data_IF_778375472413
#
_entry.id   IF_778375472413
#
_cell.length_a   1.000
_cell.length_b   1.000
_cell.length_c   1.000
_cell.angle_alpha   90.00
_cell.angle_beta   90.00
_cell.angle_gamma   90.00
#
_symmetry.space_group_name_H-M   'P 1'
#
loop_
_entity.id
_entity.type
_entity.pdbx_description
1 polymer ?
#
# COMPACT_ATOMS: atom_id res chain seq x y z
N UNK A 1 43.23 9.84 18.22
CA UNK A 1 42.08 9.46 17.53
C UNK A 1 40.67 10.30 17.39
N UNK A 2 40.09 10.21 16.11
CA UNK A 2 38.62 10.60 15.97
C UNK A 2 37.90 9.73 16.91
N UNK A 3 37.10 10.02 18.09
CA UNK A 3 36.37 9.58 18.71
C UNK A 3 35.07 9.17 17.92
N UNK A 4 35.16 8.28 17.99
CA UNK A 4 33.72 7.65 17.21
C UNK A 4 32.49 7.98 17.94
N UNK A 5 31.14 8.34 17.10
CA UNK A 5 29.70 8.92 18.03
C UNK A 5 28.78 8.12 17.38
N UNK A 6 27.87 7.98 18.74
CA UNK A 6 26.82 6.91 18.26
C UNK A 6 25.61 7.00 19.10
N UNK A 7 24.40 6.74 18.68
CA UNK A 7 23.16 6.77 18.99
C UNK A 7 22.71 5.56 19.35
N UNK A 8 21.98 5.68 20.51
CA UNK A 8 21.24 4.25 21.07
C UNK A 8 19.87 4.34 20.93
N UNK A 9 19.14 3.73 19.99
CA UNK A 9 17.61 3.30 19.69
C UNK A 9 17.26 1.81 20.37
N UNK A 10 16.08 2.16 21.52
CA UNK A 10 15.63 0.82 22.37
C UNK A 10 14.20 1.49 22.25
N UNK A 11 13.52 -0.12 22.00
CA UNK A 11 12.17 -0.20 22.06
C UNK A 11 11.42 -1.55 22.42
N UNK A 12 10.05 -1.46 23.17
CA UNK A 12 9.39 -2.46 23.74
C UNK A 12 8.24 -2.52 23.41
N UNK A 13 7.58 -3.67 23.18
CA UNK A 13 6.55 -3.87 22.66
C UNK A 13 5.45 -4.09 24.11
N UNK A 14 4.56 -3.91 24.23
CA UNK A 14 3.23 -3.86 25.20
C UNK A 14 3.42 -5.49 24.98
N UNK A 15 3.35 -6.71 24.53
CA UNK A 15 2.99 -7.99 24.21
C UNK A 15 4.22 -8.92 24.24
N UNK A 16 5.23 -8.02 24.74
CA UNK A 16 6.75 -8.64 24.77
C UNK A 16 7.71 -8.58 26.10
N UNK A 17 7.02 -7.97 27.50
CA UNK A 17 7.47 -8.13 28.50
C UNK A 17 8.07 -10.05 29.14
N UNK A 18 7.56 -10.99 28.18
CA UNK A 18 8.03 -12.51 28.23
C UNK A 18 9.63 -12.49 27.52
N UNK A 19 10.07 -11.40 26.78
CA UNK A 19 11.56 -11.75 26.83
C UNK A 19 12.56 -11.31 27.95
N UNK A 20 12.22 -10.95 28.87
CA UNK A 20 13.07 -10.80 29.91
C UNK A 20 13.86 -9.35 30.46
N UNK A 21 13.94 -8.42 28.77
CA UNK A 21 14.63 -7.20 28.84
C UNK A 21 13.92 -5.97 29.16
N UNK A 22 14.12 -5.70 29.88
CA UNK A 22 13.60 -3.43 30.40
C UNK A 22 14.28 -3.09 29.02
N UNK A 23 13.57 -1.77 29.17
CA UNK A 23 14.11 -0.86 28.27
C UNK A 23 15.35 -0.39 29.20
N UNK A 24 15.48 -0.23 30.39
CA UNK A 24 16.81 -0.15 30.84
C UNK A 24 17.91 -1.05 30.79
N UNK A 25 17.78 -2.44 31.53
CA UNK A 25 18.47 -3.72 30.92
C UNK A 25 19.12 -3.07 29.11
N UNK A 26 18.21 -3.12 28.65
CA UNK A 26 19.26 -3.10 26.98
C UNK A 26 19.60 -1.29 26.73
N UNK A 27 19.30 -0.71 27.40
CA UNK A 27 20.38 0.48 27.38
C UNK A 27 21.19 0.91 28.12
N UNK A 28 21.65 -0.17 29.40
CA UNK A 28 22.65 -0.69 29.73
C UNK A 28 23.64 -1.26 29.15
N UNK A 29 23.34 -2.51 28.53
CA UNK A 29 24.13 -3.36 27.51
C UNK A 29 24.87 -2.13 26.03
N UNK A 30 24.13 -1.67 25.76
CA UNK A 30 24.21 -0.81 24.56
C UNK A 30 25.25 0.44 25.05
N UNK A 31 25.30 1.19 26.12
CA UNK A 31 26.33 1.67 26.69
C UNK A 31 27.45 1.21 26.92
N UNK A 32 27.59 0.07 27.76
CA UNK A 32 28.63 -0.87 27.75
C UNK A 32 29.16 -1.63 27.14
N UNK A 33 28.62 -1.40 25.71
CA UNK A 33 28.91 -1.56 24.60
C UNK A 33 29.91 -0.29 23.70
N UNK A 34 28.99 0.63 23.99
CA UNK A 34 29.80 1.59 23.51
C UNK A 34 30.94 2.11 23.98
N UNK A 35 31.04 1.62 25.12
CA UNK A 35 32.09 2.28 26.11
C UNK A 35 33.50 1.16 25.70
N UNK A 36 32.85 0.14 25.36
CA UNK A 36 33.98 -0.93 25.01
C UNK A 36 34.39 -0.60 23.82
N UNK A 37 33.99 -0.42 23.07
CA UNK A 37 34.42 0.06 21.39
C UNK A 37 35.01 1.60 21.39
N UNK A 38 35.06 2.33 22.37
CA UNK A 38 35.60 3.66 22.65
C UNK A 38 34.72 4.88 21.78
N UNK A 39 33.16 4.74 21.51
CA UNK A 39 32.28 5.25 21.49
C UNK A 39 31.60 6.16 22.50
N UNK A 40 31.38 7.39 21.90
CA UNK A 40 30.81 8.56 22.92
C UNK A 40 28.98 8.62 22.46
N UNK A 41 28.13 8.04 23.25
CA UNK A 41 26.71 8.32 23.43
C UNK A 41 26.50 9.57 23.04
N UNK A 42 26.20 10.25 21.78
CA UNK A 42 25.54 11.40 21.61
C UNK A 42 24.28 11.58 21.44
N UNK A 43 23.47 10.49 21.93
CA UNK A 43 21.75 10.47 22.14
C UNK A 43 21.04 9.27 22.05
N UNK A 44 20.18 9.73 22.94
CA UNK A 44 19.36 8.17 23.55
C UNK A 44 18.44 7.78 22.83
N UNK A 45 17.22 7.44 22.08
CA UNK A 45 15.92 7.69 21.63
C UNK A 45 15.36 6.20 21.86
N UNK A 46 13.98 6.25 22.65
CA UNK A 46 13.34 5.24 22.92
C UNK A 46 11.73 5.29 22.89
N UNK A 47 11.38 4.28 21.93
CA UNK A 47 9.56 3.87 21.92
C UNK A 47 9.47 3.06 22.97
N UNK A 48 8.16 3.28 23.65
CA UNK A 48 7.81 2.47 24.33
C UNK A 48 5.94 2.05 23.89
N UNK A 49 5.73 1.02 23.44
CA UNK A 49 4.64 -0.09 24.08
C UNK A 49 3.35 0.39 23.06
N UNK A 50 3.45 1.24 22.32
CA UNK A 50 2.44 1.16 20.93
C UNK A 50 2.56 -0.02 20.05
N UNK A 51 1.61 -0.28 19.88
CA UNK A 51 1.11 -1.29 18.58
C UNK A 51 0.90 -0.68 17.33
N UNK A 52 2.47 0.20 17.12
CA UNK A 52 2.29 1.28 15.78
C UNK A 52 2.09 -0.32 14.77
N UNK A 53 1.21 -0.19 13.81
CA UNK A 53 1.38 -0.96 12.64
C UNK A 53 2.38 -0.17 11.52
N UNK A 54 2.64 0.70 11.81
CA UNK A 54 3.38 1.92 10.86
C UNK A 54 4.47 2.68 11.30
N UNK A 55 5.78 3.22 11.06
CA UNK A 55 6.81 3.76 11.62
C UNK A 55 6.04 5.05 12.35
N UNK A 56 4.65 4.92 11.82
CA UNK A 56 4.38 6.48 12.57
C UNK A 56 4.04 6.24 13.71
N UNK A 57 4.06 5.06 14.38
CA UNK A 57 4.10 4.67 15.53
C UNK A 57 5.26 4.68 16.68
N UNK A 58 6.07 5.18 15.80
CA UNK A 58 7.79 5.54 16.80
C UNK A 58 8.44 7.17 16.56
N UNK A 59 7.62 7.99 17.26
CA UNK A 59 8.17 8.93 17.39
C UNK A 59 9.64 9.17 17.32
N UNK A 60 10.15 8.65 18.28
CA UNK A 60 11.39 9.08 18.53
C UNK A 60 12.42 8.18 17.80
N UNK A 61 12.25 7.19 17.05
CA UNK A 61 12.96 6.91 15.81
C UNK A 61 12.78 7.72 14.51
N UNK A 62 11.50 8.33 14.08
CA UNK A 62 11.66 9.07 13.32
C UNK A 62 12.21 10.53 13.76
N UNK A 63 12.41 10.51 14.97
CA UNK A 63 13.37 12.17 15.39
C UNK A 63 14.66 11.86 15.37
N UNK A 64 15.34 10.41 15.73
CA UNK A 64 16.45 10.08 15.76
C UNK A 64 16.96 10.05 14.41
N UNK A 65 16.35 9.80 12.92
CA UNK A 65 16.69 9.47 11.65
C UNK A 65 16.59 10.81 11.28
N UNK A 66 15.68 12.04 11.89
CA UNK A 66 15.74 13.65 11.03
C UNK A 66 17.25 14.15 11.92
N UNK A 67 17.30 13.84 13.48
CA UNK A 67 18.77 14.33 13.47
C UNK A 67 19.99 13.63 12.86
N UNK A 68 20.15 12.68 12.08
CA UNK A 68 20.84 11.93 11.05
C UNK A 68 20.61 13.11 10.20
N UNK A 69 19.87 12.80 9.88
CA UNK A 69 19.65 13.69 8.52
C UNK A 69 19.99 15.27 8.64
N UNK A 70 20.09 15.66 9.84
CA UNK A 70 20.45 16.88 9.85
C UNK A 70 21.87 17.74 10.34
N UNK A 71 22.71 16.50 10.48
CA UNK A 71 23.79 15.91 11.09
C UNK A 71 23.92 16.81 12.37
N UNK A 72 23.00 17.31 13.36
CA UNK A 72 23.25 17.76 14.31
C UNK A 72 24.35 17.31 15.18
N UNK A 73 24.81 15.74 15.32
CA UNK A 73 25.31 15.14 16.40
C UNK A 73 26.95 14.58 15.56
N UNK A 74 26.55 14.72 14.32
CA UNK A 74 28.08 14.00 13.40
C UNK A 74 28.18 12.54 13.88
N UNK A 75 27.47 11.61 14.27
CA UNK A 75 27.33 10.30 14.63
C UNK A 75 27.66 9.27 13.39
N UNK A 76 27.97 8.21 13.97
CA UNK A 76 28.54 7.44 12.84
C UNK A 76 27.90 6.33 12.92
N UNK A 77 27.68 5.75 13.86
CA UNK A 77 26.36 4.52 14.39
C UNK A 77 25.37 4.73 15.22
N UNK A 78 24.28 3.85 14.56
CA UNK A 78 23.12 3.85 15.79
C UNK A 78 23.55 2.32 16.25
N UNK A 79 23.32 2.19 17.48
CA UNK A 79 23.62 1.10 18.66
C UNK A 79 21.68 0.58 18.74
N UNK A 80 21.60 -0.75 18.48
CA UNK A 80 20.19 -0.80 19.03
C UNK A 80 20.52 -3.01 19.43
N UNK A 81 19.77 -3.34 20.44
CA UNK A 81 20.20 -4.55 21.13
C UNK A 81 19.91 -5.60 19.97
N UNK A 82 18.83 -5.82 19.11
CA UNK A 82 18.44 -6.54 18.23
C UNK A 82 17.99 -6.07 16.91
N UNK A 83 18.10 -6.71 15.50
CA UNK A 83 17.51 -6.26 14.46
C UNK A 83 15.85 -6.47 14.39
N UNK A 84 15.05 -7.16 15.30
CA UNK A 84 13.87 -6.55 15.71
C UNK A 84 13.63 -5.68 16.08
N UNK A 85 13.93 -4.93 17.02
CA UNK A 85 14.22 -3.62 17.76
C UNK A 85 14.46 -2.26 16.81
N UNK A 86 15.21 -2.98 15.89
CA UNK A 86 14.92 -1.63 14.76
C UNK A 86 14.37 -1.64 13.38
N UNK A 87 13.51 -2.66 13.12
CA UNK A 87 12.49 -2.88 12.18
C UNK A 87 11.43 -3.95 12.39
N UNK A 88 10.52 -4.34 12.00
CA UNK A 88 9.54 -5.01 12.06
C UNK A 88 9.56 -6.26 11.03
N UNK A 89 9.74 -5.96 9.98
CA UNK A 89 9.90 -6.36 8.55
C UNK A 89 11.10 -6.51 7.73
N UNK A 90 11.58 -7.06 7.18
CA UNK A 90 12.62 -6.93 6.36
C UNK A 90 12.60 -5.58 5.47
N UNK A 91 11.49 -5.18 5.13
CA UNK A 91 11.32 -3.66 4.36
C UNK A 91 11.53 -2.46 5.10
N UNK A 92 10.79 -2.53 6.11
CA UNK A 92 11.49 -1.73 7.01
C UNK A 92 12.73 -1.29 7.60
N UNK A 93 13.25 -2.86 8.08
CA UNK A 93 15.00 -2.48 8.38
C UNK A 93 15.67 -2.14 7.38
N UNK A 94 15.45 -2.97 6.04
CA UNK A 94 15.97 -1.97 4.97
C UNK A 94 15.90 -0.34 4.16
N UNK A 95 14.90 0.09 4.37
CA UNK A 95 14.68 1.19 4.58
C UNK A 95 15.10 2.54 5.23
N UNK A 96 15.09 1.91 6.47
CA UNK A 96 15.43 2.70 7.09
C UNK A 96 17.21 2.99 7.47
N UNK A 97 18.02 1.66 7.11
CA UNK A 97 19.21 1.60 7.39
C UNK A 97 19.63 2.13 5.56
N UNK A 98 19.02 2.54 4.44
CA UNK A 98 19.71 2.82 3.65
C UNK A 98 19.56 4.56 3.84
N UNK A 99 18.37 4.86 4.39
CA UNK A 99 18.20 6.71 4.77
C UNK A 99 19.07 6.68 5.54
N UNK A 100 20.03 5.62 6.55
CA UNK A 100 20.62 6.12 7.54
C UNK A 100 22.51 6.38 6.83
N UNK A 101 22.54 5.40 5.64
CA UNK A 101 23.52 4.98 4.85
C UNK A 101 23.88 6.07 4.08
N UNK A 102 23.26 6.82 3.27
CA UNK A 102 23.04 8.19 2.39
C UNK A 102 23.48 9.54 3.40
N UNK A 103 23.28 9.52 4.85
CA UNK A 103 24.09 10.14 5.44
C UNK A 103 25.40 9.46 6.20
N UNK A 104 25.95 8.23 5.80
CA UNK A 104 26.89 7.70 6.23
C UNK A 104 26.88 6.95 7.93
N UNK A 105 25.87 7.39 8.18
CA UNK A 105 25.65 6.32 9.33
C UNK A 105 25.42 4.63 9.31
N UNK A 106 25.67 3.88 10.22
CA UNK A 106 25.82 2.74 10.37
C UNK A 106 25.04 1.65 11.46
N UNK A 107 24.84 0.37 11.34
CA UNK A 107 23.34 0.47 12.01
C UNK A 107 24.79 -1.08 13.05
N UNK A 108 24.47 -0.66 14.29
CA UNK A 108 24.76 -2.29 15.26
C UNK A 108 23.96 -2.64 15.68
N UNK A 109 24.05 -4.31 15.55
CA UNK A 109 22.92 -4.90 16.54
C UNK A 109 23.64 -5.28 17.15
N UNK A 110 23.45 -5.30 18.75
CA UNK A 110 24.73 -5.52 19.58
C UNK A 110 24.48 -7.76 19.78
N UNK A 111 23.67 -7.64 20.29
CA UNK A 111 23.12 -8.87 20.25
C UNK A 111 23.05 -9.66 19.25
N UNK A 112 22.60 -9.31 17.80
CA UNK A 112 22.85 -10.46 16.86
C UNK A 112 24.07 -10.70 16.29
N UNK A 113 24.82 -9.64 16.53
CA UNK A 113 26.35 -9.71 16.31
C UNK A 113 26.43 -8.89 15.33
N UNK A 114 25.54 -7.86 14.52
CA UNK A 114 25.18 -7.48 13.35
C UNK A 114 25.88 -6.28 13.05
N UNK A 115 27.05 -5.73 12.34
CA UNK A 115 27.82 -4.53 12.04
C UNK A 115 27.35 -4.17 10.27
N UNK A 116 26.18 -2.96 10.14
CA UNK A 116 26.62 -3.18 8.86
C UNK A 116 27.66 -2.26 8.05
N UNK A 117 28.74 -1.76 8.35
CA UNK A 117 29.96 -1.01 8.06
C UNK A 117 30.77 -2.45 8.02
N UNK A 118 30.57 -3.62 8.28
CA UNK A 118 31.33 -4.76 7.47
C UNK A 118 30.92 -5.76 6.58
N UNK A 119 31.92 -6.41 6.10
CA UNK A 119 31.31 -7.07 5.17
C UNK A 119 30.03 -8.09 5.04
N UNK A 120 30.30 -8.84 6.52
CA UNK A 120 29.53 -9.61 7.11
C UNK A 120 27.56 -8.48 7.28
N UNK A 121 27.57 -7.80 7.41
CA UNK A 121 26.46 -6.95 7.57
C UNK A 121 26.24 -6.81 5.85
N UNK A 122 26.99 -6.45 5.37
CA UNK A 122 26.59 -5.97 3.68
C UNK A 122 25.83 -7.33 3.83
N UNK A 123 26.44 -8.37 3.26
CA UNK A 123 25.73 -9.80 2.96
C UNK A 123 24.57 -10.23 3.55
N UNK A 124 24.23 -9.51 5.03
CA UNK A 124 23.05 -9.88 5.63
C UNK A 124 22.19 -8.69 5.07
N UNK A 125 22.81 -7.38 4.64
CA UNK A 125 21.51 -6.55 4.03
C UNK A 125 21.00 -7.15 2.74
N UNK A 126 21.54 -7.63 2.01
CA UNK A 126 21.15 -8.19 0.84
C UNK A 126 20.51 -9.28 0.99
N UNK A 127 20.51 -10.28 2.21
CA UNK A 127 19.91 -11.18 2.70
C UNK A 127 18.37 -10.77 2.92
N UNK A 128 18.27 -9.79 3.66
CA UNK A 128 16.84 -9.22 4.04
C UNK A 128 16.51 -8.11 3.10
N UNK A 129 17.09 -8.03 1.70
CA UNK A 129 16.42 -6.98 0.51
C UNK A 129 16.06 -8.19 -0.16
N UNK A 130 16.52 -9.52 0.06
CA UNK A 130 16.20 -10.82 -1.16
C UNK A 130 14.47 -11.23 -0.63
N UNK A 131 14.39 -11.24 0.60
CA UNK A 131 13.46 -11.29 1.71
C UNK A 131 12.33 -10.74 1.88
N UNK A 132 12.50 -9.16 1.67
CA UNK A 132 11.76 -8.21 1.50
C UNK A 132 10.86 -7.83 0.38
N UNK A 133 11.67 -8.14 -0.78
CA UNK A 133 11.23 -8.86 -2.16
C UNK A 133 10.16 -9.53 -2.31
N UNK A 134 10.74 -10.91 -1.58
CA UNK A 134 9.83 -12.30 -2.02
C UNK A 134 8.33 -12.10 -0.80
N UNK A 135 8.26 -10.95 0.25
CA UNK A 135 6.54 -10.75 0.94
C UNK A 135 6.11 -10.11 -0.01
N UNK A 136 6.79 -9.04 -0.23
CA UNK A 136 6.16 -8.34 -1.48
C UNK A 136 5.46 -9.06 -2.42
N UNK A 137 6.37 -9.83 -3.25
CA UNK A 137 5.82 -10.87 -4.41
C UNK A 137 4.86 -11.36 -3.60
N UNK A 138 4.82 -12.17 -2.45
CA UNK A 138 3.53 -13.13 -2.05
C UNK A 138 2.68 -11.91 -1.52
N UNK A 139 2.58 -10.80 -1.05
CA UNK A 139 1.45 -10.12 -0.50
C UNK A 139 0.73 -9.81 -2.31
N UNK A 140 1.22 -9.53 -3.19
CA UNK A 140 0.82 -9.11 -4.31
C UNK A 140 -0.16 -10.77 -4.95
N UNK A 141 -0.03 -11.83 -4.79
CA UNK A 141 -0.34 -12.81 -5.27
C UNK A 141 -1.45 -12.93 -4.41
N UNK A 142 -1.36 -13.29 -3.24
CA UNK A 142 -2.35 -13.28 -2.14
C UNK A 142 -3.65 -12.12 -2.18
N UNK A 143 -3.16 -11.09 -2.18
CA UNK A 143 -4.08 -9.96 -2.71
C UNK A 143 -5.40 -10.06 -3.72
N UNK A 144 -4.29 -10.75 -5.60
CA UNK A 144 -4.78 -11.21 -6.27
C UNK A 144 -5.47 -11.97 -6.36
N UNK A 145 -5.72 -13.25 -5.16
CA UNK A 145 -6.32 -14.81 -5.53
C UNK A 145 -7.37 -13.98 -4.33
N UNK A 146 -7.45 -13.16 -3.85
CA UNK A 146 -8.46 -13.28 -2.59
C UNK A 146 -9.44 -12.22 -4.02
N UNK A 147 -8.83 -11.13 -4.49
CA UNK A 147 -9.93 -10.75 -5.52
C UNK A 147 -10.50 -11.22 -6.16
N UNK A 148 -9.82 -12.61 -7.12
CA UNK A 148 -10.61 -13.55 -7.78
C UNK A 148 -11.66 -14.37 -7.01
N UNK A 149 -11.24 -14.39 -5.94
CA UNK A 149 -12.10 -15.60 -5.10
C UNK A 149 -13.49 -14.49 -5.37
N UNK A 150 -12.95 -13.41 -4.89
CA UNK A 150 -14.58 -12.15 -4.71
C UNK A 150 -15.55 -12.18 -5.57
N UNK A 151 -14.89 -12.10 -6.88
CA UNK A 151 -15.03 -12.14 -8.22
C UNK A 151 -16.30 -13.70 -7.99
N UNK A 152 -15.88 -14.32 -8.03
CA UNK A 152 -16.42 -15.96 -8.12
C UNK A 152 -17.70 -15.83 -7.52
N UNK A 153 -17.17 -15.26 -5.84
CA UNK A 153 -18.17 -14.86 -5.24
C UNK A 153 -19.45 -14.08 -5.99
N UNK A 154 -19.58 -13.56 -7.39
CA UNK A 154 -20.33 -12.68 -7.52
C UNK A 154 -20.28 -11.02 -6.65
N UNK A 155 -19.21 -10.88 -6.13
CA UNK A 155 -18.47 -9.32 -5.26
C UNK A 155 -18.69 -8.51 -6.02
N UNK A 156 -18.83 -7.18 -6.11
CA UNK A 156 -17.60 -6.47 -6.88
C UNK A 156 -16.57 -5.71 -6.18
N UNK A 157 -15.36 -6.05 -7.08
CA UNK A 157 -13.69 -5.78 -7.27
C UNK A 157 -13.92 -4.19 -7.19
N UNK A 158 -14.67 -3.40 -7.90
CA UNK A 158 -14.14 -2.01 -8.39
C UNK A 158 -14.43 -1.34 -7.03
N UNK A 159 -13.73 -0.11 -6.97
CA UNK A 159 -14.10 0.83 -6.01
C UNK A 159 -15.74 1.53 -6.07
N UNK A 160 -16.39 1.99 -6.91
CA UNK A 160 -17.64 2.76 -6.94
C UNK A 160 -18.42 1.57 -7.70
N UNK A 161 -19.74 1.59 -7.18
CA UNK A 161 -20.51 0.59 -7.42
C UNK A 161 -21.41 1.38 -9.09
N UNK A 162 -21.19 0.41 -10.33
CA UNK A 162 -21.22 1.31 -11.85
C UNK A 162 -22.92 1.98 -11.59
N UNK A 163 -23.16 3.17 -12.56
CA UNK A 163 -23.98 3.48 -12.23
C UNK A 163 -26.12 3.13 -12.55
N UNK A 164 -26.52 3.30 -11.86
CA UNK A 164 -27.77 2.02 -11.80
C UNK A 164 -27.84 1.31 -10.84
N UNK A 165 -26.64 1.16 -9.97
CA UNK A 165 -26.39 0.12 -9.14
C UNK A 165 -25.87 0.67 -7.78
N UNK A 166 -26.28 0.40 -6.18
CA UNK A 166 -25.27 0.72 -5.54
C UNK A 166 -24.79 -0.81 -4.72
N UNK A 167 -23.96 -0.09 -3.94
CA UNK A 167 -22.66 -1.34 -3.37
C UNK A 167 -23.17 -1.52 -1.72
N UNK A 168 -23.60 -2.70 -1.29
CA UNK A 168 -23.72 -3.37 0.25
C UNK A 168 -23.26 -4.55 0.46
N UNK A 169 -22.38 -3.92 1.22
CA UNK A 169 -21.71 -5.33 1.75
C UNK A 169 -20.77 -6.50 0.68
N UNK A 170 -20.20 -5.38 -0.66
CA UNK A 170 -19.69 -6.26 -1.40
C UNK A 170 -20.61 -6.80 -2.78
N UNK A 171 -21.78 -6.55 -2.72
CA UNK A 171 -22.92 -6.84 -3.19
C UNK A 171 -23.25 -5.81 -4.07
N UNK A 172 -23.53 -5.79 -5.34
CA UNK A 172 -24.32 -4.60 -6.51
C UNK A 172 -26.01 -5.34 -6.14
N UNK A 173 -26.19 -3.80 -5.88
CA UNK A 173 -28.37 -3.43 -5.89
C UNK A 173 -28.48 -2.61 -6.79
N UNK A 174 -29.91 -3.09 -7.22
CA UNK A 174 -30.28 -2.07 -7.91
C UNK A 174 -30.47 -0.55 -6.77
N UNK A 175 -29.99 0.64 -8.07
CA UNK A 175 -30.64 1.65 -7.23
C UNK A 175 -31.50 2.42 -7.70
N UNK A 176 -32.39 2.40 -7.02
CA UNK A 176 -33.98 3.02 -7.48
C UNK A 176 -34.00 4.28 -8.45
N UNK A 177 -33.18 4.90 -7.69
CA UNK A 177 -32.92 6.15 -8.19
C UNK A 177 -31.84 6.97 -9.40
N UNK A 178 -31.34 5.73 -10.30
CA UNK A 178 -30.75 5.78 -11.28
C UNK A 178 -31.02 4.92 -12.29
N UNK A 179 -31.93 4.02 -11.91
CA UNK A 179 -32.44 2.39 -12.98
C UNK A 179 -33.08 3.04 -14.42
N UNK A 180 -34.04 3.84 -13.57
CA UNK A 180 -34.79 4.64 -15.39
C UNK A 180 -34.10 5.14 -16.09
N UNK A 181 -33.02 5.47 -15.55
CA UNK A 181 -31.81 6.51 -16.78
C UNK A 181 -31.48 5.27 -17.60
N UNK A 182 -31.10 4.09 -16.99
CA UNK A 182 -30.31 2.99 -17.96
C UNK A 182 -31.63 2.15 -18.44
N UNK A 183 -32.31 2.06 -18.07
CA UNK A 183 -33.79 1.43 -18.74
C UNK A 183 -33.86 2.24 -20.67
N UNK A 184 -34.00 3.91 -19.95
CA UNK A 184 -34.32 4.97 -20.82
C UNK A 184 -32.73 4.74 -22.04
N UNK A 185 -31.55 4.41 -21.60
CA UNK A 185 -30.50 4.21 -22.41
C UNK A 185 -30.90 3.11 -23.77
N UNK A 186 -30.71 1.78 -22.63
CA UNK A 186 -30.49 1.00 -23.35
C UNK A 186 -32.01 0.79 -24.24
N UNK A 187 -33.15 1.45 -24.33
CA UNK A 187 -34.77 1.64 -24.49
C UNK A 187 -34.23 2.22 -25.82
N UNK A 188 -33.83 2.89 -26.07
CA UNK A 188 -33.48 4.18 -27.22
C UNK A 188 -32.18 3.48 -28.06
N UNK A 189 -31.11 2.90 -27.41
CA UNK A 189 -30.50 2.35 -27.91
C UNK A 189 -30.62 1.21 -28.88
N UNK A 190 -31.49 0.35 -28.33
CA UNK A 190 -31.98 -0.98 -28.90
C UNK A 190 -32.96 -0.37 -29.87
N UNK A 191 -34.46 0.03 -29.31
CA UNK A 191 -35.44 0.26 -30.22
C UNK A 191 -35.61 1.71 -31.14
N UNK A 192 -34.22 2.58 -31.16
CA UNK A 192 -34.24 3.58 -32.12
C UNK A 192 -32.84 3.25 -33.23
N UNK A 193 -33.11 4.32 -34.08
CA UNK A 193 -31.86 4.39 -34.91
C UNK A 193 -30.58 5.82 -33.91
N UNK A 194 -30.92 5.83 -32.56
CA UNK A 194 -30.02 6.93 -31.61
C UNK A 194 -28.91 6.13 -31.44
N UNK A 195 -27.65 6.64 -31.65
CA UNK A 195 -25.89 6.18 -31.34
C UNK A 195 -25.82 6.74 -29.96
N UNK A 196 -24.92 6.84 -29.32
CA UNK A 196 -24.21 6.90 -27.87
C UNK A 196 -24.93 8.98 -27.68
N UNK A 197 -24.50 9.35 -28.62
CA UNK A 197 -24.24 10.89 -28.49
C UNK A 197 -26.27 11.72 -28.63
N UNK A 198 -26.73 11.02 -29.44
CA UNK A 198 -27.66 11.34 -29.62
C UNK A 198 -28.90 10.92 -28.22
N UNK A 199 -28.55 9.48 -27.79
CA UNK A 199 -29.22 9.37 -26.45
C UNK A 199 -28.57 10.23 -25.18
N UNK A 200 -27.15 10.86 -24.99
CA UNK A 200 -26.83 11.50 -24.29
C UNK A 200 -27.62 12.74 -24.79
N UNK A 201 -27.77 13.21 -25.61
CA UNK A 201 -28.51 14.54 -25.73
C UNK A 201 -30.07 14.75 -25.42
N UNK A 202 -30.80 13.62 -26.25
CA UNK A 202 -32.04 13.29 -25.50
C UNK A 202 -32.28 13.14 -23.88
N UNK A 203 -31.25 12.36 -23.36
CA UNK A 203 -31.45 12.82 -22.00
C UNK A 203 -31.27 14.12 -21.39
N UNK A 204 -30.18 14.71 -21.59
CA UNK A 204 -29.72 16.27 -21.25
C UNK A 204 -31.48 17.55 -21.63
N UNK A 205 -31.67 17.05 -22.40
CA UNK A 205 -32.80 17.72 -23.23
C UNK A 205 -33.90 17.73 -22.48
N UNK A 206 -34.05 16.03 -22.37
CA UNK A 206 -35.77 16.05 -21.60
C UNK A 206 -35.51 16.15 -19.62
N UNK A 207 -34.45 16.63 -19.11
CA UNK A 207 -34.23 16.99 -17.89
C UNK A 207 -33.92 15.94 -16.79
N UNK A 208 -33.15 15.18 -17.79
CA UNK A 208 -32.82 13.70 -16.90
C UNK A 208 -30.97 14.44 -16.51
N UNK A 209 -30.95 14.20 -15.09
CA UNK A 209 -29.58 14.64 -14.30
C UNK A 209 -29.32 13.77 -13.85
N UNK A 210 -27.57 13.45 -14.19
CA UNK A 210 -26.39 12.56 -13.78
C UNK A 210 -26.17 13.10 -12.97
N UNK A 211 -26.81 11.51 -11.87
CA UNK A 211 -26.12 11.82 -9.82
C UNK A 211 -24.24 11.96 -10.49
N UNK A 212 -24.10 13.07 -9.29
CA UNK A 212 -22.57 13.24 -9.49
C UNK A 212 -22.10 12.35 -8.50
N UNK A 213 -21.17 11.69 -8.91
CA UNK A 213 -20.54 10.68 -7.38
C UNK A 213 -18.90 11.02 -7.77
N UNK A 214 -18.36 11.10 -6.49
CA UNK A 214 -16.82 11.27 -5.97
C UNK A 214 -15.93 12.60 -6.71
N UNK A 215 -15.35 11.97 -8.21
CA UNK A 215 -14.89 13.16 -8.94
C UNK A 215 -15.57 13.15 -10.10
N UNK A 216 -17.05 13.41 -10.21
CA UNK A 216 -17.15 13.82 -11.72
C UNK A 216 -18.28 14.78 -10.95
N UNK A 217 -17.37 16.03 -12.06
CA UNK A 217 -18.55 17.46 -11.68
C UNK A 217 -19.21 18.11 -12.42
N UNK A 218 -19.60 17.08 -13.60
CA UNK A 218 -20.51 16.82 -14.44
C UNK A 218 -21.77 16.10 -14.53
N UNK A 219 -23.10 17.09 -14.28
CA UNK A 219 -24.47 16.25 -14.02
C UNK A 219 -24.96 15.89 -15.37
N UNK A 220 -24.29 16.28 -16.51
CA UNK A 220 -24.86 16.03 -17.89
C UNK A 220 -23.80 14.65 -18.41
N UNK A 221 -25.10 13.89 -18.88
CA UNK A 221 -24.96 13.04 -19.66
C UNK A 221 -23.76 13.51 -21.31
N UNK A 222 -22.63 12.18 -21.21
CA UNK A 222 -21.87 12.59 -22.42
C UNK A 222 -21.98 10.57 -23.23
N UNK A 223 -21.67 11.27 -24.70
CA UNK A 223 -21.77 10.36 -25.59
C UNK A 223 -20.35 9.35 -24.67
N UNK A 224 -19.40 9.33 -23.90
CA UNK A 224 -18.55 8.36 -23.73
C UNK A 224 -19.22 7.67 -22.25
N UNK A 225 -19.68 8.73 -21.64
CA UNK A 225 -20.76 8.07 -20.64
C UNK A 225 -21.69 7.05 -20.86
N UNK A 226 -22.53 7.07 -22.21
CA UNK A 226 -23.51 6.50 -22.29
C UNK A 226 -22.64 5.33 -23.31
N UNK A 227 -21.98 5.33 -23.55
CA UNK A 227 -20.61 4.01 -24.43
C UNK A 227 -19.95 3.35 -22.97
N UNK A 228 -19.61 3.53 -21.97
CA UNK A 228 -19.28 3.31 -21.11
C UNK A 228 -20.16 2.40 -20.25
N UNK A 229 -21.69 2.60 -20.19
CA UNK A 229 -22.30 1.92 -19.81
C UNK A 229 -23.08 0.43 -21.01
N UNK A 230 -22.95 0.64 -22.06
CA UNK A 230 -23.29 0.11 -23.43
C UNK A 230 -22.27 -1.54 -23.14
N UNK A 231 -21.10 -0.88 -23.12
CA UNK A 231 -19.86 -1.99 -22.98
C UNK A 231 -20.00 -2.52 -22.06
N UNK A 232 -20.36 -2.39 -20.69
CA UNK A 232 -20.12 -2.73 -19.23
C UNK A 232 -21.11 -4.39 -19.14
N UNK A 233 -20.61 -5.31 -19.17
CA UNK A 233 -21.29 -6.50 -19.23
C UNK A 233 -22.20 -6.67 -17.84
N UNK A 234 -21.70 -6.30 -16.68
CA UNK A 234 -22.76 -5.86 -15.68
C UNK A 234 -23.90 -5.67 -16.09
N UNK A 235 -24.39 -5.07 -16.84
CA UNK A 235 -25.99 -4.50 -17.37
C UNK A 235 -26.90 -5.89 -17.62
N UNK A 236 -25.70 -6.97 -18.56
CA UNK A 236 -26.36 -8.17 -18.46
C UNK A 236 -26.00 -9.17 -17.64
N UNK A 237 -25.76 -9.17 -16.39
CA UNK A 237 -25.52 -10.09 -14.81
C UNK A 237 -24.30 -11.05 -15.29
N UNK A 238 -23.00 -10.24 -15.74
CA UNK A 238 -22.21 -10.28 -15.79
C UNK A 238 -20.88 -9.86 -15.44
N UNK A 239 -19.99 -10.26 -14.26
CA UNK A 239 -19.04 -9.67 -13.90
C UNK A 239 -17.84 -10.20 -14.54
N UNK A 240 -16.73 -9.33 -15.44
CA UNK A 240 -16.00 -9.54 -16.17
C UNK A 240 -14.64 -9.36 -15.08
N UNK A 241 -13.65 -10.12 -14.80
CA UNK A 241 -12.75 -9.54 -13.79
C UNK A 241 -11.31 -9.72 -14.61
N UNK A 242 -10.55 -8.47 -14.37
CA UNK A 242 -9.10 -8.55 -14.85
C UNK A 242 -9.41 -8.50 -16.37
N UNK A 243 -10.12 -7.75 -17.06
CA UNK A 243 -10.11 -7.01 -18.32
C UNK A 243 -8.78 -6.45 -18.80
N UNK A 244 -7.90 -5.57 -17.89
CA UNK A 244 -6.79 -5.03 -17.60
C UNK A 244 -5.96 -5.33 -16.59
N UNK A 245 -4.36 -5.52 -17.41
CA UNK A 245 -3.38 -5.74 -16.13
C UNK A 245 -2.39 -4.56 -16.54
N UNK A 246 -1.61 -4.42 -15.49
CA UNK A 246 -0.52 -3.29 -15.59
C UNK A 246 0.69 -4.24 -15.85
N UNK A 247 0.98 -4.05 -16.78
CA UNK A 247 2.32 -4.48 -17.42
C UNK A 247 3.52 -3.54 -17.24
N UNK A 248 4.88 -4.18 -16.67
CA UNK A 248 5.95 -3.47 -16.60
C UNK A 248 6.57 -3.03 -17.83
N UNK A 249 6.60 -1.75 -18.40
CA UNK A 249 7.48 -1.24 -19.44
C UNK A 249 8.72 -0.92 -19.40
N UNK A 250 9.47 -2.22 -20.39
CA UNK A 250 10.78 -2.82 -20.84
C UNK A 250 11.69 -1.71 -20.35
N UNK A 251 12.62 -2.14 -19.76
CA UNK A 251 14.13 -1.05 -20.17
C UNK A 251 13.97 0.10 -19.04
N UNK A 252 12.65 0.26 -17.65
CA UNK A 252 12.60 1.14 -17.01
C UNK A 252 12.08 0.27 -15.82
N UNK A 253 12.10 1.16 -14.63
CA UNK A 253 12.13 0.53 -13.15
C UNK A 253 10.94 0.19 -12.44
N UNK A 254 10.06 1.75 -12.33
CA UNK A 254 8.93 1.77 -11.60
C UNK A 254 8.03 1.77 -12.84
N UNK A 255 7.94 1.85 -14.22
CA UNK A 255 6.88 2.51 -14.98
C UNK A 255 6.16 1.17 -15.53
N UNK A 256 4.66 1.58 -15.64
CA UNK A 256 3.81 0.41 -16.12
C UNK A 256 2.49 0.84 -16.57
N UNK A 257 2.28 -0.07 -17.90
CA UNK A 257 1.23 0.57 -18.58
C UNK A 257 0.16 -0.04 -18.47
N UNK A 258 -1.05 0.39 -18.91
CA UNK A 258 -2.33 -0.74 -19.13
C UNK A 258 -2.81 -1.75 -20.15
N UNK A 259 -2.34 -2.39 -20.11
CA UNK A 259 -3.01 -3.50 -21.53
C UNK A 259 -4.22 -3.98 -20.94
N UNK A 260 -5.43 -3.91 -21.93
CA UNK A 260 -6.58 -4.79 -22.43
C UNK A 260 -6.15 -6.21 -22.50
N UNK A 261 -6.76 -6.90 -21.75
CA UNK A 261 -7.07 -9.01 -22.03
C UNK A 261 -7.95 -9.25 -23.09
N UNK A 262 -7.52 -9.73 -23.65
CA UNK A 262 -8.51 -10.42 -24.84
C UNK A 262 -9.76 -11.55 -23.95
N UNK A 263 -8.44 -12.39 -23.04
CA UNK A 263 -9.09 -13.50 -22.32
C UNK A 263 -9.40 -12.93 -20.77
N UNK A 264 -10.20 -13.08 -20.36
CA UNK A 264 -10.75 -12.98 -19.17
C UNK A 264 -12.16 -13.34 -18.68
N UNK A 265 -11.74 -14.27 -17.39
CA UNK A 265 -12.58 -14.32 -16.69
C UNK A 265 -14.58 -13.90 -16.64
N UNK A 266 -15.11 -14.29 -16.63
CA UNK A 266 -16.85 -13.92 -16.45
C UNK A 266 -17.51 -14.79 -15.62
N UNK A 267 -18.01 -14.00 -14.87
CA UNK A 267 -18.92 -14.53 -13.87
C UNK A 267 -20.02 -14.22 -14.05
N UNK A 268 -21.27 -15.24 -13.15
CA UNK A 268 -22.34 -14.66 -13.34
C UNK A 268 -22.90 -13.96 -12.06
N UNK A 269 -23.67 -12.74 -12.02
CA UNK A 269 -23.99 -12.14 -10.78
C UNK A 269 -25.81 -12.82 -10.91
N UNK A 270 -25.64 -13.60 -9.62
CA UNK A 270 -26.98 -14.09 -10.01
C UNK A 270 -28.22 -12.66 -9.33
N UNK A 271 -29.21 -12.32 -10.27
CA UNK A 271 -30.27 -11.55 -9.86
C UNK A 271 -29.95 -10.36 -9.54
N UNK A 272 -29.24 -9.52 -10.44
CA UNK A 272 -28.94 -8.04 -10.19
C UNK A 272 -28.62 -7.43 -12.00
N UNK A 273 -29.22 -8.03 -12.75
CA UNK A 273 -29.59 -7.26 -13.86
C UNK A 273 -31.01 -6.45 -14.14
N UNK A 274 -30.34 -5.21 -14.66
CA UNK A 274 -31.49 -3.98 -14.68
C UNK A 274 -32.66 -4.54 -16.19
#
# INVERSE_FOLDING_TARGET
>A
MKTRRCYIYTRVSTSMQVDGYSLDAQKDKLKKYAEFQDMVVAGEYSDEGKSGKNIEGRPQFLQMLKDIESGKDKVEFVLVFKLSRFGRNAADVLSSLQRMQDFGVNLICVEDGIDSSKDSGKLMISVLSAVAEIERENILVQTMEGRRQKAREGKWNGGFAPYGYKLVDGYLYIADDEVDVIRIIFDKYVNTTMGASAVATYLNEHGYVKKKRQNNTLDMFSAHFIKSILDNPVYCGKLAYGRRKNEKIAGTRNQYHIVKQDDYPVYDLSLIHI
#
